data_IF_740533148542
#
_entry.id   IF_740533148542
#
_cell.length_a   1.000
_cell.length_b   1.000
_cell.length_c   1.000
_cell.angle_alpha   90.00
_cell.angle_beta   90.00
_cell.angle_gamma   90.00
#
_symmetry.space_group_name_H-M   'P 1'
#
loop_
_entity.id
_entity.type
_entity.pdbx_description
1 polymer ?
#
# COMPACT_ATOMS: atom_id res chain seq x y z
N UNK A 1 40.85 -8.35 -5.23
CA UNK A 1 39.96 -9.62 -4.92
C UNK A 1 38.81 -8.66 -5.27
N UNK A 2 38.11 -8.85 -6.42
CA UNK A 2 36.17 -7.97 -6.17
C UNK A 2 35.32 -9.12 -5.26
N UNK A 3 34.52 -8.14 -4.72
CA UNK A 3 33.64 -8.78 -3.40
C UNK A 3 32.52 -9.11 -4.01
N UNK A 4 32.12 -10.43 -3.99
CA UNK A 4 31.08 -11.04 -4.66
C UNK A 4 29.40 -10.23 -4.59
N UNK A 5 28.77 -9.90 -5.77
CA UNK A 5 27.58 -9.59 -5.74
C UNK A 5 26.57 -10.77 -4.96
N UNK A 6 26.18 -10.83 -3.60
CA UNK A 6 25.38 -11.56 -3.28
C UNK A 6 23.54 -11.53 -3.74
N UNK A 7 23.61 -12.09 -4.59
CA UNK A 7 22.18 -12.33 -5.27
C UNK A 7 21.46 -12.94 -4.53
N UNK A 8 19.77 -12.86 -4.17
CA UNK A 8 19.36 -13.81 -3.12
C UNK A 8 17.99 -14.16 -4.39
N UNK A 9 17.38 -15.25 -4.26
CA UNK A 9 15.97 -15.98 -5.14
C UNK A 9 14.90 -15.62 -4.16
N UNK A 10 13.76 -15.12 -5.04
CA UNK A 10 12.64 -14.84 -4.49
C UNK A 10 11.33 -16.27 -5.04
N UNK A 11 10.73 -16.59 -4.35
CA UNK A 11 9.56 -17.49 -5.08
C UNK A 11 8.42 -16.50 -5.22
N UNK A 12 7.79 -16.30 -6.28
CA UNK A 12 7.37 -14.88 -7.16
C UNK A 12 5.63 -15.29 -6.49
N UNK A 13 5.36 -16.76 -6.07
CA UNK A 13 3.86 -17.45 -5.51
C UNK A 13 3.74 -16.66 -4.07
N UNK A 14 4.51 -16.86 -3.18
CA UNK A 14 4.74 -16.94 -2.01
C UNK A 14 5.57 -15.85 -1.26
N UNK A 15 6.78 -15.31 -1.88
CA UNK A 15 7.81 -14.63 -1.40
C UNK A 15 8.97 -14.98 -0.47
N UNK A 16 8.73 -16.32 -1.09
CA UNK A 16 9.84 -16.93 0.06
C UNK A 16 11.31 -16.86 -0.27
N UNK A 17 12.34 -16.47 0.72
CA UNK A 17 13.53 -16.34 0.08
C UNK A 17 14.06 -17.12 0.18
N UNK A 18 15.05 -17.31 -1.03
CA UNK A 18 16.77 -18.62 -0.74
C UNK A 18 17.60 -17.85 -1.11
N UNK A 19 18.69 -18.11 -0.69
CA UNK A 19 20.41 -18.00 -1.10
C UNK A 19 20.68 -18.66 -2.23
N UNK A 20 19.80 -19.39 -3.08
CA UNK A 20 20.09 -20.11 -4.12
C UNK A 20 18.90 -20.62 -4.91
N UNK A 21 18.92 -20.56 -6.31
CA UNK A 21 17.90 -20.92 -6.98
C UNK A 21 17.63 -22.66 -6.81
N UNK A 22 16.14 -22.72 -6.27
CA UNK A 22 15.36 -23.92 -6.23
C UNK A 22 14.51 -24.10 -6.98
N UNK A 23 14.31 -25.28 -7.69
CA UNK A 23 13.32 -26.14 -8.77
C UNK A 23 11.83 -25.88 -8.32
N UNK A 24 11.69 -26.31 -6.78
CA UNK A 24 10.57 -26.23 -6.36
C UNK A 24 10.75 -25.03 -4.87
N UNK A 25 10.07 -24.44 -4.84
CA UNK A 25 9.51 -23.96 -3.34
C UNK A 25 9.60 -24.47 -2.45
N UNK A 26 10.13 -24.61 -1.01
CA UNK A 26 10.11 -25.45 0.10
C UNK A 26 8.56 -24.90 0.80
N UNK A 27 8.20 -23.51 0.67
CA UNK A 27 6.86 -22.65 1.47
C UNK A 27 6.01 -23.08 0.82
N UNK A 28 5.87 -22.92 -0.54
CA UNK A 28 4.41 -23.23 -1.10
C UNK A 28 4.59 -24.19 -2.10
N UNK A 29 5.37 -24.99 -2.48
CA UNK A 29 5.38 -26.00 -3.27
C UNK A 29 5.47 -26.10 -4.47
N UNK A 30 5.46 -24.44 -4.98
CA UNK A 30 5.35 -25.07 -6.12
C UNK A 30 6.54 -24.78 -7.32
N UNK A 31 6.91 -25.02 -8.52
CA UNK A 31 7.56 -25.44 -9.27
C UNK A 31 8.40 -24.47 -10.53
N UNK A 32 9.46 -24.17 -10.58
CA UNK A 32 9.82 -23.14 -11.26
C UNK A 32 9.30 -21.41 -11.04
N UNK A 33 9.26 -21.19 -9.66
CA UNK A 33 8.67 -19.90 -8.98
C UNK A 33 10.01 -19.10 -8.70
N UNK A 34 11.36 -19.34 -8.70
CA UNK A 34 12.17 -18.20 -7.87
C UNK A 34 12.67 -17.94 -9.17
N UNK A 35 12.93 -16.27 -8.85
CA UNK A 35 13.23 -15.27 -9.64
C UNK A 35 14.84 -14.79 -8.94
N UNK A 36 15.61 -14.52 -9.55
CA UNK A 36 17.08 -14.18 -9.17
C UNK A 36 16.81 -12.52 -8.80
N UNK A 37 17.09 -11.88 -7.40
CA UNK A 37 17.32 -10.39 -7.52
C UNK A 37 18.32 -10.26 -6.82
N UNK A 38 19.25 -8.97 -7.15
CA UNK A 38 20.83 -8.57 -7.36
C UNK A 38 20.52 -8.24 -6.02
N UNK A 39 20.86 -7.78 -4.70
CA UNK A 39 21.01 -6.85 -4.01
C UNK A 39 22.11 -6.20 -4.35
N UNK A 40 22.51 -5.14 -4.57
CA UNK A 40 23.07 -4.45 -4.79
C UNK A 40 23.46 -3.96 -3.37
N UNK A 41 24.36 -4.10 -2.90
CA UNK A 41 25.02 -3.19 -1.58
C UNK A 41 25.94 -2.22 -2.03
N UNK A 42 25.43 -1.58 -2.67
CA UNK A 42 25.56 0.02 -2.86
C UNK A 42 25.49 0.87 -1.34
N UNK A 43 26.10 0.50 -0.44
CA UNK A 43 26.80 1.70 0.15
C UNK A 43 27.61 2.57 -0.04
N UNK A 44 26.85 3.15 -0.85
CA UNK A 44 28.25 4.80 -1.50
C UNK A 44 27.78 5.40 -0.05
N UNK A 45 30.06 5.30 0.30
CA UNK A 45 30.19 6.30 1.03
C UNK A 45 30.48 7.44 0.59
N UNK A 46 29.52 8.41 1.42
CA UNK A 46 29.60 9.74 0.26
C UNK A 46 28.11 10.19 1.08
N UNK A 47 27.16 9.89 1.43
CA UNK A 47 26.26 11.00 1.81
C UNK A 47 26.19 10.62 3.54
N UNK A 48 26.33 11.45 4.41
CA UNK A 48 26.26 12.05 5.63
C UNK A 48 24.75 11.47 5.93
N UNK A 49 24.82 9.99 6.62
CA UNK A 49 23.75 9.83 6.86
C UNK A 49 23.56 10.33 8.29
N UNK A 50 22.17 11.43 7.63
CA UNK A 50 21.46 12.55 9.05
C UNK A 50 21.30 11.17 10.22
N UNK A 51 21.56 11.24 11.23
CA UNK A 51 21.52 10.62 12.29
C UNK A 51 20.28 9.79 12.38
N UNK A 52 19.72 8.89 11.94
CA UNK A 52 18.62 8.83 12.63
C UNK A 52 18.74 8.55 13.97
N UNK A 53 17.54 9.63 14.23
CA UNK A 53 17.71 9.34 16.03
C UNK A 53 17.03 7.90 16.46
N UNK A 54 17.72 7.46 16.94
CA UNK A 54 17.55 6.85 18.07
C UNK A 54 16.28 6.42 18.47
N UNK A 55 14.99 6.17 17.83
CA UNK A 55 13.80 6.02 18.91
C UNK A 55 14.08 5.57 19.71
N UNK A 56 14.19 5.84 21.19
CA UNK A 56 14.33 4.72 22.16
C UNK A 56 13.26 3.94 22.48
N UNK A 57 12.99 3.18 22.13
CA UNK A 57 11.66 2.45 22.52
C UNK A 57 11.02 2.24 23.55
N UNK A 58 10.04 3.28 24.41
CA UNK A 58 9.92 3.61 25.58
C UNK A 58 8.57 2.56 25.64
N UNK A 59 8.93 1.76 26.22
CA UNK A 59 7.91 0.47 26.70
C UNK A 59 6.60 1.38 28.09
N UNK A 60 5.63 1.49 27.43
CA UNK A 60 4.90 2.13 28.35
C UNK A 60 3.47 1.12 29.06
N UNK A 61 2.91 1.17 29.63
CA UNK A 61 1.85 0.23 30.43
C UNK A 61 0.66 0.85 29.71
N UNK A 62 -0.25 0.12 29.03
CA UNK A 62 -1.44 -0.04 27.97
C UNK A 62 -2.65 1.26 29.03
N UNK A 63 -2.51 1.36 30.42
CA UNK A 63 -2.94 2.09 30.96
C UNK A 63 -2.89 3.51 30.79
N UNK A 64 -1.69 3.84 31.03
CA UNK A 64 -0.95 5.06 30.26
C UNK A 64 -1.05 5.58 29.23
N UNK A 65 -1.86 4.67 28.20
CA UNK A 65 -1.76 5.21 26.82
C UNK A 65 -3.20 6.02 26.68
N UNK A 66 -3.38 7.31 25.91
CA UNK A 66 -4.39 8.07 26.19
C UNK A 66 -4.21 7.89 24.60
N UNK A 67 -5.77 7.28 24.15
CA UNK A 67 -6.63 7.46 22.84
C UNK A 67 -7.55 8.35 22.75
N UNK A 68 -7.69 8.91 22.07
CA UNK A 68 -8.19 9.86 21.41
C UNK A 68 -9.43 9.70 20.68
N UNK A 69 -10.31 9.30 20.76
CA UNK A 69 -11.36 7.82 20.79
C UNK A 69 -12.15 8.78 19.54
N UNK A 70 -12.06 10.38 19.44
CA UNK A 70 -12.94 10.96 18.47
C UNK A 70 -12.18 11.57 17.38
N UNK A 71 -11.09 11.07 16.85
CA UNK A 71 -10.31 11.35 15.39
C UNK A 71 -10.63 10.64 14.36
N UNK A 72 -11.44 9.13 14.83
CA UNK A 72 -12.12 8.75 13.53
C UNK A 72 -12.87 9.47 12.49
N UNK A 73 -12.50 9.54 11.07
CA UNK A 73 -13.12 9.97 10.33
C UNK A 73 -14.38 9.01 9.46
N UNK A 74 -15.39 9.05 9.90
CA UNK A 74 -16.58 8.37 8.68
C UNK A 74 -16.58 8.42 7.27
N UNK A 75 -16.72 7.24 6.84
CA UNK A 75 -16.66 7.34 5.25
C UNK A 75 -17.98 7.46 4.72
N UNK A 76 -19.52 7.66 5.39
CA UNK A 76 -20.35 7.80 5.56
C UNK A 76 -21.13 6.83 4.78
N UNK A 77 -20.54 5.48 4.33
CA UNK A 77 -21.39 4.42 4.01
C UNK A 77 -21.13 3.39 5.62
N UNK A 78 -22.26 3.10 6.38
CA UNK A 78 -22.37 2.63 7.50
C UNK A 78 -21.78 1.25 8.02
N UNK A 79 -21.93 0.47 6.72
CA UNK A 79 -21.48 -0.99 6.70
C UNK A 79 -19.96 -0.77 6.78
N UNK A 80 -19.23 -0.44 5.84
CA UNK A 80 -17.89 0.61 5.63
C UNK A 80 -17.34 0.72 6.71
N UNK A 81 -18.13 1.71 7.49
CA UNK A 81 -17.67 2.36 9.23
C UNK A 81 -17.70 1.15 10.47
N UNK A 82 -18.86 0.49 10.19
CA UNK A 82 -19.33 -0.49 10.86
C UNK A 82 -18.33 -1.54 11.54
N UNK A 83 -17.43 -2.11 9.74
CA UNK A 83 -16.12 -2.83 9.76
C UNK A 83 -15.42 -2.57 10.13
N UNK A 84 -15.17 -1.03 10.08
CA UNK A 84 -13.92 -0.22 10.62
C UNK A 84 -14.00 0.51 12.06
N UNK A 85 -14.73 0.07 12.55
CA UNK A 85 -15.16 0.10 14.39
C UNK A 85 -15.50 1.63 14.23
N UNK A 86 -16.14 2.53 13.68
CA UNK A 86 -16.92 3.71 13.52
C UNK A 86 -16.14 4.80 12.80
N UNK A 87 -15.13 4.34 11.55
CA UNK A 87 -14.50 5.06 10.70
C UNK A 87 -13.15 5.04 10.49
N UNK A 88 -12.44 5.18 9.89
CA UNK A 88 -10.92 5.70 9.38
C UNK A 88 -10.15 6.11 10.71
N UNK A 89 -9.31 5.47 10.95
CA UNK A 89 -8.47 5.88 11.88
C UNK A 89 -7.23 6.81 11.28
N UNK A 90 -6.68 8.13 11.61
CA UNK A 90 -5.50 9.35 10.96
C UNK A 90 -4.54 7.62 11.13
N UNK A 91 -3.46 7.79 10.16
CA UNK A 91 -2.51 7.02 10.06
C UNK A 91 -2.48 5.83 9.60
N UNK A 92 -3.91 5.37 9.75
CA UNK A 92 -4.62 3.77 9.35
C UNK A 92 -3.81 3.56 7.99
N UNK A 93 -3.58 1.92 7.64
CA UNK A 93 -3.36 1.44 6.06
C UNK A 93 -4.85 0.40 6.22
N UNK A 94 -5.68 0.46 5.54
CA UNK A 94 -6.51 0.00 4.92
C UNK A 94 -6.28 -0.98 3.15
N UNK A 95 -6.72 -2.42 3.74
CA UNK A 95 -6.31 -2.92 2.93
C UNK A 95 -8.15 -3.42 2.15
N UNK A 96 -8.48 -3.41 1.21
CA UNK A 96 -9.87 -3.70 0.37
C UNK A 96 -9.50 -5.06 -0.49
N UNK A 97 -9.40 -6.10 0.03
CA UNK A 97 -9.27 -7.46 -1.14
C UNK A 97 -10.91 -7.56 -1.43
N UNK A 98 -10.17 -8.70 -2.46
CA UNK A 98 -11.59 -9.40 -3.23
C UNK A 98 -11.19 -10.02 -4.61
N UNK A 99 -12.29 -10.40 -5.25
CA UNK A 99 -12.19 -11.09 -6.44
C UNK A 99 -12.34 -10.08 -7.47
N UNK A 100 -11.76 -10.06 -8.86
CA UNK A 100 -12.07 -9.08 -9.91
C UNK A 100 -13.61 -8.59 -10.40
N UNK A 101 -13.95 -7.55 -10.42
CA UNK A 101 -15.12 -7.06 -10.86
C UNK A 101 -16.08 -7.24 -9.76
N UNK A 102 -16.04 -7.31 -8.55
CA UNK A 102 -16.76 -7.36 -7.61
C UNK A 102 -17.12 -5.81 -6.46
N UNK A 103 -16.71 -5.02 -7.52
CA UNK A 103 -16.67 -3.63 -7.55
C UNK A 103 -16.27 -2.98 -6.56
N UNK A 104 -14.60 -3.44 -5.94
CA UNK A 104 -14.20 -2.46 -4.77
C UNK A 104 -13.69 -1.33 -5.54
N UNK A 105 -13.52 -0.88 -6.69
CA UNK A 105 -12.89 0.47 -7.13
C UNK A 105 -14.40 0.97 -6.98
N UNK A 106 -15.31 0.76 -7.63
CA UNK A 106 -16.36 1.57 -7.36
C UNK A 106 -17.05 1.59 -5.84
N UNK A 107 -17.03 1.09 -4.86
CA UNK A 107 -16.78 0.93 -3.73
C UNK A 107 -15.97 2.36 -2.60
N UNK A 108 -14.54 2.26 -3.62
CA UNK A 108 -13.43 3.54 -3.53
C UNK A 108 -13.97 4.54 -4.05
N UNK A 109 -14.45 4.58 -5.21
CA UNK A 109 -14.85 5.83 -5.45
C UNK A 109 -16.50 6.52 -4.52
N UNK A 110 -17.00 5.63 -3.69
CA UNK A 110 -18.04 6.30 -3.11
C UNK A 110 -17.62 6.67 -2.12
N UNK A 111 -16.60 5.85 -1.51
CA UNK A 111 -16.23 6.93 -0.56
C UNK A 111 -15.33 8.09 -0.50
N UNK A 112 -14.62 8.10 -1.58
CA UNK A 112 -14.07 9.30 -2.40
C UNK A 112 -15.31 10.57 -2.40
N UNK A 113 -16.38 10.39 -3.01
CA UNK A 113 -17.63 11.02 -3.31
C UNK A 113 -18.04 11.31 -2.02
N UNK A 114 -17.93 10.39 -0.83
CA UNK A 114 -18.83 11.16 0.78
C UNK A 114 -17.76 12.27 1.26
N UNK A 115 -16.29 11.86 1.53
CA UNK A 115 -15.31 12.04 2.15
C UNK A 115 -14.88 13.58 1.34
N UNK A 116 -14.80 13.71 0.01
CA UNK A 116 -14.34 14.89 -0.92
C UNK A 116 -15.29 15.83 -0.60
N UNK A 117 -16.45 15.88 -0.02
CA UNK A 117 -16.98 17.32 0.71
C UNK A 117 -16.45 17.92 1.61
N UNK A 118 -15.67 16.84 2.63
CA UNK A 118 -15.22 18.02 3.67
C UNK A 118 -13.63 17.60 3.92
N UNK A 119 -12.94 16.71 3.03
CA UNK A 119 -11.67 16.35 3.09
C UNK A 119 -10.73 16.43 1.56
N UNK A 120 -9.50 16.65 1.44
CA UNK A 120 -8.94 16.52 0.24
C UNK A 120 -8.46 15.16 0.34
N UNK A 121 -8.89 14.78 -0.62
CA UNK A 121 -8.42 13.24 -1.17
C UNK A 121 -7.65 13.06 -2.73
N UNK A 122 -6.91 12.49 -2.44
CA UNK A 122 -5.71 12.05 -3.89
C UNK A 122 -6.49 9.96 -4.01
N UNK A 123 -7.06 9.93 -5.32
CA UNK A 123 -7.33 8.88 -5.96
C UNK A 123 -6.31 8.53 -6.81
N UNK A 124 -5.47 7.65 -6.86
CA UNK A 124 -3.89 7.02 -7.54
C UNK A 124 -4.70 5.78 -8.05
N UNK A 125 -4.57 6.04 -9.61
CA UNK A 125 -4.88 4.83 -10.15
C UNK A 125 -3.70 4.36 -11.15
N UNK A 126 -3.55 3.24 -11.27
CA UNK A 126 -2.42 2.39 -11.89
C UNK A 126 -2.76 1.58 -13.19
N UNK A 127 -4.55 1.51 -13.11
CA UNK A 127 -4.82 0.64 -14.43
C UNK A 127 -5.87 1.40 -15.39
N UNK A 128 -6.31 2.51 -14.47
CA UNK A 128 -7.50 2.99 -15.48
C UNK A 128 -7.28 4.75 -15.49
N UNK A 129 -7.71 5.14 -16.88
CA UNK A 129 -7.11 6.42 -17.26
C UNK A 129 -8.00 7.26 -16.51
N UNK A 130 -7.50 8.75 -16.56
CA UNK A 130 -8.64 9.58 -16.04
C UNK A 130 -10.03 10.31 -16.85
N UNK A 131 -9.97 9.37 -17.61
CA UNK A 131 -11.04 9.82 -19.08
C UNK A 131 -12.51 8.11 -17.99
N UNK A 132 -11.76 7.03 -18.01
CA UNK A 132 -12.14 5.89 -17.97
C UNK A 132 -12.94 6.20 -16.32
N UNK A 133 -12.23 6.83 -15.42
CA UNK A 133 -12.68 7.13 -13.86
C UNK A 133 -13.75 8.25 -13.78
N UNK A 134 -13.43 9.04 -15.02
CA UNK A 134 -14.49 10.22 -14.89
C UNK A 134 -15.76 9.75 -15.83
N UNK A 135 -15.52 8.76 -16.41
CA UNK A 135 -17.18 7.99 -16.88
C UNK A 135 -17.67 7.45 -16.08
N UNK A 136 -17.04 6.34 -15.15
CA UNK A 136 -17.44 5.34 -14.18
C UNK A 136 -18.06 7.03 -13.04
N UNK A 137 -17.79 7.55 -12.57
CA UNK A 137 -17.60 9.16 -11.62
C UNK A 137 -18.85 9.56 -12.07
N UNK A 138 -19.31 9.66 -13.14
CA UNK A 138 -20.27 9.94 -13.82
C UNK A 138 -21.63 9.68 -13.37
N UNK A 139 -21.33 8.60 -13.67
CA UNK A 139 -22.53 7.36 -13.41
C UNK A 139 -22.97 7.27 -11.64
N UNK A 140 -22.21 8.25 -10.84
CA UNK A 140 -22.63 7.78 -9.46
C UNK A 140 -23.00 9.32 -8.95
N UNK A 141 -23.42 9.90 -9.44
CA UNK A 141 -23.81 11.77 -9.21
C UNK A 141 -22.30 12.36 -9.14
N UNK A 142 -22.59 13.67 -8.28
CA UNK A 142 -21.49 14.82 -8.41
C UNK A 142 -20.36 14.69 -7.41
N UNK A 143 -19.09 15.01 -7.70
CA UNK A 143 -17.83 15.38 -7.30
C UNK A 143 -17.65 16.39 -6.73
N UNK A 144 -16.81 16.62 -5.88
CA UNK A 144 -16.34 17.85 -5.50
C UNK A 144 -14.77 18.12 -5.79
N UNK A 145 -14.33 19.59 -6.08
CA UNK A 145 -12.97 19.62 -6.26
C UNK A 145 -11.90 19.36 -4.80
N UNK A 146 -12.59 18.70 -3.72
CA UNK A 146 -11.77 17.84 -2.72
C UNK A 146 -11.27 16.35 -3.37
N UNK A 147 -12.09 15.72 -4.43
CA UNK A 147 -11.53 14.55 -4.65
C UNK A 147 -10.28 14.95 -6.27
N UNK A 148 -9.20 15.04 -5.89
CA UNK A 148 -7.93 14.68 -6.78
C UNK A 148 -7.47 13.54 -7.45
N UNK A 149 -7.08 13.38 -9.06
CA UNK A 149 -7.06 12.54 -9.18
C UNK A 149 -5.71 12.12 -10.28
N UNK A 150 -4.83 11.03 -9.58
CA UNK A 150 -3.37 10.67 -10.46
C UNK A 150 -3.27 9.91 -10.91
N UNK A 151 -2.70 9.49 -12.21
CA UNK A 151 -3.10 8.15 -13.14
C UNK A 151 -1.20 7.77 -13.20
N UNK A 152 -0.71 7.12 -11.97
CA UNK A 152 0.81 7.25 -11.70
C UNK A 152 0.89 6.37 -11.64
N UNK A 153 1.88 5.25 -11.26
CA UNK A 153 2.44 3.94 -11.19
C UNK A 153 4.22 3.99 -10.64
N UNK A 154 4.59 4.86 -10.79
CA UNK A 154 6.32 5.15 -10.04
C UNK A 154 5.98 5.62 -8.75
N UNK A 155 6.68 4.85 -7.53
CA UNK A 155 6.32 5.42 -6.39
C UNK A 155 7.34 6.56 -6.38
N UNK A 156 8.37 7.14 -6.67
CA UNK A 156 8.98 8.25 -6.50
C UNK A 156 7.99 9.78 -6.60
N UNK A 157 7.35 9.42 -8.05
CA UNK A 157 6.78 10.90 -8.29
C UNK A 157 5.56 10.26 -7.55
N UNK A 158 4.79 9.46 -6.98
CA UNK A 158 3.55 9.36 -5.98
C UNK A 158 3.72 9.75 -5.08
N UNK A 159 5.01 9.57 -4.28
CA UNK A 159 5.29 10.44 -3.07
C UNK A 159 5.39 11.87 -2.92
N UNK A 160 6.63 12.18 -4.22
CA UNK A 160 6.06 13.93 -4.08
C UNK A 160 5.15 14.38 -4.54
N UNK A 161 4.01 13.65 -5.23
CA UNK A 161 2.86 14.69 -5.19
C UNK A 161 2.09 14.72 -4.10
N UNK A 162 2.13 13.57 -2.78
CA UNK A 162 1.75 13.06 -1.75
C UNK A 162 2.27 14.40 -0.72
N UNK A 163 3.43 14.57 -0.91
CA UNK A 163 4.26 15.78 -0.27
C UNK A 163 3.76 16.98 -0.35
N UNK A 164 3.47 17.30 -1.89
CA UNK A 164 3.18 18.79 -2.29
C UNK A 164 1.02 18.57 -1.91
N UNK A 165 0.54 17.87 -2.58
CA UNK A 165 -0.90 17.89 -2.19
C UNK A 165 -1.41 17.70 -1.00
N UNK A 166 -0.93 17.48 0.05
CA UNK A 166 -0.85 17.00 1.75
C UNK A 166 -2.21 16.59 1.81
N UNK A 167 -2.78 15.46 0.86
CA UNK A 167 -4.33 15.11 0.77
C UNK A 167 -4.23 14.77 2.76
N UNK A 168 -5.59 14.03 2.86
CA UNK A 168 -6.03 13.63 4.08
C UNK A 168 -6.27 12.40 3.89
N UNK A 169 -6.60 11.52 2.57
CA UNK A 169 -6.82 10.67 2.33
C UNK A 169 -6.12 10.13 0.93
N UNK A 170 -5.21 9.07 1.03
CA UNK A 170 -4.81 8.49 -0.33
C UNK A 170 -5.70 7.04 -0.58
N UNK A 171 -6.08 7.10 -2.02
CA UNK A 171 -6.48 5.68 -2.28
C UNK A 171 -5.64 5.51 -3.28
N UNK A 172 -5.21 4.06 -3.26
CA UNK A 172 -4.78 3.52 -4.55
C UNK A 172 -5.58 2.32 -4.91
N UNK A 173 -5.39 2.40 -6.22
CA UNK A 173 -6.12 1.82 -7.17
C UNK A 173 -5.86 1.41 -8.87
N UNK A 174 -4.21 0.12 -8.83
CA UNK A 174 -4.33 -0.79 -7.27
C UNK A 174 -2.38 -1.06 -6.72
N UNK A 175 -2.97 -1.67 -5.67
CA UNK A 175 -0.90 -1.56 -5.03
C UNK A 175 -0.65 -2.65 -6.29
N UNK A 176 -1.11 -3.60 -6.81
CA UNK A 176 -0.12 -4.25 -7.53
C UNK A 176 0.60 -3.48 -8.71
N UNK A 177 0.28 -2.69 -9.12
CA UNK A 177 0.87 -1.91 -10.38
C UNK A 177 1.56 -0.89 -10.00
N UNK A 178 2.07 -0.79 -8.71
CA UNK A 178 2.69 0.69 -8.08
C UNK A 178 4.30 -0.25 -8.19
N UNK A 179 5.40 0.57 -8.90
CA UNK A 179 6.53 -0.03 -8.52
C UNK A 179 7.49 1.01 -8.04
N UNK A 180 8.78 0.92 -7.30
CA UNK A 180 9.72 1.45 -7.21
C UNK A 180 10.74 1.21 -8.28
N UNK A 181 11.34 1.91 -8.26
CA UNK A 181 12.77 1.83 -9.25
C UNK A 181 13.99 0.78 -8.36
N UNK A 182 14.05 1.09 -7.24
CA UNK A 182 15.03 0.57 -6.48
C UNK A 182 14.76 -1.06 -6.13
N UNK A 183 13.63 -1.10 -7.28
CA UNK A 183 13.36 -3.10 -6.75
C UNK A 183 13.36 -3.59 -8.03
N UNK A 184 14.16 -4.23 -8.41
CA UNK A 184 14.46 -5.52 -9.39
C UNK A 184 13.20 -5.96 -10.52
N UNK A 185 12.38 -6.36 -9.02
CA UNK A 185 11.44 -7.23 -10.02
C UNK A 185 10.21 -6.58 -10.39
N UNK A 186 9.66 -7.29 -11.24
CA UNK A 186 8.65 -6.52 -11.95
C UNK A 186 6.88 -6.03 -11.32
N UNK A 187 6.27 -5.34 -11.89
CA UNK A 187 5.40 -4.49 -10.98
C UNK A 187 4.69 -5.92 -10.87
N UNK A 188 3.69 -5.92 -9.60
CA UNK A 188 2.87 -7.16 -9.18
C UNK A 188 3.68 -8.25 -8.20
N UNK A 189 5.25 -8.56 -8.35
CA UNK A 189 5.56 -9.38 -7.29
C UNK A 189 5.43 -8.76 -6.69
N UNK A 190 5.49 -10.10 -5.24
CA UNK A 190 5.43 -9.76 -4.26
C UNK A 190 6.36 -8.56 -3.04
N UNK A 191 7.86 -8.64 -3.88
CA UNK A 191 8.75 -7.89 -3.54
C UNK A 191 8.33 -6.35 -3.54
N UNK A 192 7.84 -6.08 -5.49
CA UNK A 192 7.16 -4.68 -5.34
C UNK A 192 6.11 -4.14 -4.30
N UNK A 193 4.84 -4.91 -4.31
CA UNK A 193 3.56 -4.90 -3.83
C UNK A 193 4.24 -4.68 -1.98
N UNK A 194 5.38 -5.32 -1.09
CA UNK A 194 5.80 -5.37 -0.20
C UNK A 194 6.34 -3.90 0.15
N UNK A 195 7.26 -3.38 -0.98
CA UNK A 195 8.09 -1.86 -1.15
C UNK A 195 7.23 -0.73 -1.43
N UNK A 196 5.98 -1.35 -1.94
CA UNK A 196 5.30 -0.01 -2.19
C UNK A 196 4.30 0.41 -1.20
N UNK A 197 4.02 -1.09 0.21
CA UNK A 197 3.21 -1.11 1.43
C UNK A 197 3.96 0.03 1.96
N UNK A 198 5.34 -0.58 2.31
CA UNK A 198 6.09 0.22 3.00
C UNK A 198 6.66 1.93 2.92
N UNK A 199 6.67 2.03 1.42
CA UNK A 199 6.83 3.24 1.58
C UNK A 199 5.31 4.44 1.86
N UNK A 200 4.13 3.54 1.15
CA UNK A 200 2.99 4.09 1.64
C UNK A 200 3.04 4.39 3.27
N UNK A 201 3.63 3.34 3.65
CA UNK A 201 3.36 3.22 5.17
C UNK A 201 4.34 4.15 6.03
N UNK A 202 5.36 4.44 5.25
CA UNK A 202 6.19 5.15 5.76
C UNK A 202 6.17 6.85 5.53
N UNK A 203 5.12 7.02 4.30
CA UNK A 203 4.62 8.47 4.15
C UNK A 203 3.42 9.04 4.92
N UNK A 204 2.50 8.19 5.44
CA UNK A 204 1.02 7.82 6.23
C UNK A 204 2.11 8.53 7.69
N UNK A 205 3.22 7.90 8.47
CA UNK A 205 3.38 8.23 9.61
C UNK A 205 4.56 10.03 9.76
N UNK A 206 4.51 10.32 8.39
CA UNK A 206 5.44 11.61 8.33
C UNK A 206 4.41 12.29 7.82
N UNK A 207 2.66 12.41 7.38
CA UNK A 207 2.14 13.27 7.06
C UNK A 207 0.50 13.00 8.52
N UNK A 208 1.06 13.55 9.50
CA UNK A 208 0.25 13.32 10.76
C UNK A 208 -1.62 12.79 10.04
N UNK A 209 -1.86 12.96 8.90
CA UNK A 209 -3.05 13.29 8.52
C UNK A 209 -3.77 11.89 7.42
N UNK A 210 -2.43 11.53 7.03
CA UNK A 210 -2.68 10.74 5.70
C UNK A 210 -2.94 9.33 6.10
N UNK A 211 -4.40 8.57 5.59
CA UNK A 211 -5.01 7.47 5.41
C UNK A 211 -4.67 6.90 4.32
N UNK A 212 -4.06 5.29 4.17
CA UNK A 212 -3.97 4.77 2.77
C UNK A 212 -4.99 3.82 2.55
N UNK A 213 -5.99 3.95 1.61
CA UNK A 213 -6.57 2.52 0.96
C UNK A 213 -6.03 1.54 -0.22
N UNK A 214 -5.25 0.41 -0.24
CA UNK A 214 -4.81 0.23 -0.83
C UNK A 214 -5.92 -1.36 -1.57
N UNK A 215 -5.81 -1.45 -3.12
CA UNK A 215 -6.71 -2.34 -3.59
C UNK A 215 -5.99 -3.51 -3.83
N UNK A 216 -5.59 -4.67 -3.15
CA UNK A 216 -5.43 -5.67 -3.89
C UNK A 216 -6.26 -6.79 -4.72
N UNK A 217 -5.57 -7.24 -6.14
CA UNK A 217 -6.92 -8.25 -6.73
C UNK A 217 -5.76 -9.51 -6.51
N UNK A 218 -6.72 -10.77 -6.03
CA UNK A 218 -6.02 -11.95 -5.84
C UNK A 218 -6.61 -12.81 -7.57
N UNK A 219 -5.58 -12.70 -8.45
CA UNK A 219 -6.07 -12.84 -9.67
C UNK A 219 -6.03 -14.79 -10.13
N UNK A 220 -5.30 -15.34 -8.67
CA UNK A 220 -5.46 -16.57 -8.73
C UNK A 220 -6.18 -17.59 -8.17
N UNK A 221 -7.40 -18.00 -8.75
CA UNK A 221 -8.47 -18.84 -8.09
C UNK A 221 -7.80 -20.22 -7.35
N UNK A 222 -7.04 -20.20 -6.56
CA UNK A 222 -6.31 -21.35 -6.19
C UNK A 222 -6.16 -20.95 -4.58
N UNK A 223 -7.12 -21.70 -3.45
CA UNK A 223 -7.33 -21.55 -1.97
C UNK A 223 -5.77 -21.49 -1.07
N UNK A 224 -4.57 -20.57 -1.44
CA UNK A 224 -3.89 -20.44 -0.63
C UNK A 224 -3.83 -18.79 -0.35
N UNK A 225 -3.97 -19.60 1.33
CA UNK A 225 -3.72 -18.30 2.27
C UNK A 225 -3.25 -16.93 2.14
N UNK A 226 -3.64 -15.90 2.04
CA UNK A 226 -3.39 -14.98 2.29
C UNK A 226 -1.65 -14.57 2.65
N UNK A 227 -0.52 -14.78 1.48
CA UNK A 227 0.32 -14.98 2.05
C UNK A 227 0.84 -13.50 2.59
N UNK A 228 1.08 -13.44 4.52
CA UNK A 228 0.63 -12.33 4.76
C UNK A 228 2.06 -11.45 4.83
N UNK A 229 1.69 -10.43 4.36
CA UNK A 229 2.19 -8.90 4.66
C UNK A 229 2.33 -8.88 6.01
N UNK A 230 3.75 -9.20 6.41
CA UNK A 230 3.90 -9.14 7.60
C UNK A 230 3.69 -8.13 8.50
N UNK A 231 2.73 -8.16 9.84
CA UNK A 231 2.34 -7.14 10.65
C UNK A 231 3.46 -6.33 11.04
N UNK A 232 3.12 -4.67 9.88
CA UNK A 232 3.75 -3.30 10.10
C UNK A 232 2.53 -2.50 10.55
N UNK A 233 2.17 -2.00 11.97
CA UNK A 233 1.52 -0.99 12.41
C UNK A 233 0.03 -1.61 11.86
N UNK A 234 -1.04 -0.79 12.18
CA UNK A 234 -2.23 -0.57 12.45
C UNK A 234 -3.31 -1.05 10.73
N UNK A 235 -3.64 -2.41 10.63
CA UNK A 235 -4.18 -2.96 9.57
C UNK A 235 -5.75 -3.04 9.74
N UNK A 236 -6.39 -3.06 9.18
CA UNK A 236 -8.08 -3.51 9.24
C UNK A 236 -8.12 -4.39 7.85
N UNK A 237 -8.14 -5.11 7.37
CA UNK A 237 -8.27 -6.10 6.26
C UNK A 237 -10.00 -6.24 5.85
N UNK A 238 -10.19 -5.92 4.89
CA UNK A 238 -11.78 -6.09 4.58
C UNK A 238 -11.95 -7.23 3.57
N UNK A 239 -12.48 -8.16 3.87
CA UNK A 239 -13.32 -8.97 2.98
C UNK A 239 -14.09 -8.81 1.78
#
# INVERSE_FOLDING_TARGET
MAKGKKSIFFCQNCGHEEAKWLGQCPACKEWNTFVEERIDSGITKGTTVAARAVHEAKVVPLTEVTADDDTRSETGIKELDRVLGGGIVPGSLVLVGGDPGIGKSTLLLQVCQRMAQMKKILYISGEESQAQIKLRANRMGNFTSGLLLLCETNLGIIRSVIEKERPELVIIDSIQTMYSEDVTSAPGSVSQVRESTNVFYAVGERTVHSNFYCRTCNERGNGSRSAGIGAYGRYSTLF
#
